data_IF_470327842877
#
_entry.id   IF_470327842877
#
_cell.length_a   1.000
_cell.length_b   1.000
_cell.length_c   1.000
_cell.angle_alpha   90.00
_cell.angle_beta   90.00
_cell.angle_gamma   90.00
#
_symmetry.space_group_name_H-M   'P 1'
#
loop_
_entity.id
_entity.type
_entity.pdbx_description
1 polymer ?
#
# COMPACT_ATOMS: atom_id res chain seq x y z
N UNK A 1 -4.26 2.71 -19.68
CA UNK A 1 -3.78 1.87 -18.89
C UNK A 1 -3.00 2.17 -17.67
N UNK A 2 -2.16 3.02 -17.94
CA UNK A 2 -1.32 3.71 -16.95
C UNK A 2 -1.75 4.73 -15.82
N UNK A 3 -2.65 5.75 -16.18
CA UNK A 3 -3.54 5.84 -15.04
C UNK A 3 -4.05 5.15 -14.14
N UNK A 4 -4.51 4.28 -14.38
CA UNK A 4 -5.54 2.98 -13.87
C UNK A 4 -4.29 2.23 -13.15
N UNK A 5 -3.47 1.58 -13.73
CA UNK A 5 -2.26 1.22 -12.92
C UNK A 5 -1.90 1.60 -11.29
N UNK A 6 -1.04 3.11 -11.83
CA UNK A 6 -0.72 3.97 -10.80
C UNK A 6 -2.13 4.29 -9.95
N UNK A 7 -3.16 4.27 -10.04
CA UNK A 7 -4.36 4.37 -9.30
C UNK A 7 -4.41 3.20 -8.15
N UNK A 8 -4.35 2.30 -9.19
CA UNK A 8 -4.21 0.56 -8.10
C UNK A 8 -3.88 0.86 -7.33
N UNK A 9 -2.31 1.07 -7.54
CA UNK A 9 -1.06 0.93 -6.54
C UNK A 9 -1.30 2.38 -5.51
N UNK A 10 -1.60 3.19 -5.85
CA UNK A 10 -1.74 4.29 -5.20
C UNK A 10 -2.44 4.56 -3.88
N UNK A 11 -3.90 3.38 -4.69
CA UNK A 11 -4.55 3.24 -3.25
C UNK A 11 -4.58 2.15 -2.76
N UNK A 12 -3.32 0.96 -2.94
CA UNK A 12 -3.18 -0.08 -2.13
C UNK A 12 -2.17 0.13 -0.89
N UNK A 13 -1.74 1.83 -1.02
CA UNK A 13 -0.43 2.41 -0.02
C UNK A 13 -1.45 2.60 1.47
N UNK A 14 -1.24 1.52 2.43
CA UNK A 14 -1.85 1.83 3.69
C UNK A 14 -0.76 2.58 4.79
N UNK A 15 -1.21 2.58 5.55
CA UNK A 15 -0.47 3.66 6.30
C UNK A 15 0.82 2.57 7.21
N UNK A 16 0.28 1.21 6.99
CA UNK A 16 1.36 0.06 7.61
C UNK A 16 2.91 0.68 6.51
N UNK A 17 2.21 0.71 4.90
CA UNK A 17 3.72 1.38 4.46
C UNK A 17 3.92 2.30 4.00
N UNK A 18 3.68 3.14 4.82
CA UNK A 18 4.03 4.39 5.01
C UNK A 18 4.93 4.84 6.41
N UNK A 19 4.29 4.03 7.42
CA UNK A 19 5.11 4.25 8.49
C UNK A 19 5.41 3.04 9.39
N UNK A 20 5.08 1.87 9.05
CA UNK A 20 5.31 0.57 9.42
C UNK A 20 6.44 0.15 9.03
N UNK A 21 6.78 -0.27 7.33
CA UNK A 21 8.25 -0.61 6.56
C UNK A 21 9.31 0.33 7.14
N UNK A 22 9.05 1.71 6.88
CA UNK A 22 10.42 2.51 7.16
C UNK A 22 10.55 1.88 8.49
N UNK A 23 9.86 2.17 9.39
CA UNK A 23 10.13 2.04 11.17
C UNK A 23 10.61 0.24 10.99
N UNK A 24 9.92 -0.61 10.71
CA UNK A 24 10.74 -1.85 10.35
C UNK A 24 12.06 -2.25 9.40
N UNK A 25 12.41 -1.30 8.48
CA UNK A 25 13.79 -1.38 7.97
C UNK A 25 14.50 -0.34 8.90
N UNK A 26 14.20 0.30 9.51
CA UNK A 26 14.73 1.64 10.76
C UNK A 26 15.46 0.12 11.89
N UNK A 27 14.75 -1.09 11.77
CA UNK A 27 15.60 -2.12 13.33
C UNK A 27 15.90 -2.64 12.14
N UNK A 28 15.17 -3.47 11.61
CA UNK A 28 15.82 -4.61 10.70
C UNK A 28 16.65 -4.58 9.62
N UNK A 29 17.11 -3.91 9.48
CA UNK A 29 18.02 -3.00 8.33
C UNK A 29 17.47 -3.77 7.03
N UNK A 30 18.67 -4.29 6.36
CA UNK A 30 18.84 -5.22 5.21
C UNK A 30 17.40 -6.01 4.77
N UNK A 31 17.03 -6.88 5.83
CA UNK A 31 16.79 -7.95 5.97
C UNK A 31 14.93 -7.39 5.65
N UNK A 32 14.46 -6.24 5.67
CA UNK A 32 13.17 -5.58 5.65
C UNK A 32 13.22 -5.53 3.92
N UNK A 33 14.24 -5.90 3.20
CA UNK A 33 14.44 -6.35 1.62
C UNK A 33 13.00 -7.03 1.23
N UNK A 34 13.43 -8.56 2.39
CA UNK A 34 12.85 -9.19 1.96
C UNK A 34 11.08 -8.85 1.91
N UNK A 35 10.35 -8.56 2.58
CA UNK A 35 9.41 -8.07 2.81
C UNK A 35 8.85 -7.15 1.27
N UNK A 36 9.53 -6.37 1.06
CA UNK A 36 9.58 -5.14 -0.40
C UNK A 36 9.42 -6.04 -1.18
N UNK A 37 10.37 -7.38 -1.39
CA UNK A 37 10.47 -7.89 -2.61
C UNK A 37 9.37 -9.07 -2.44
N UNK A 38 9.01 -9.77 -1.67
CA UNK A 38 7.58 -11.16 -1.65
C UNK A 38 6.14 -9.71 -1.82
N UNK A 39 6.18 -8.79 -2.16
CA UNK A 39 5.20 -7.54 -2.18
C UNK A 39 5.19 -7.22 -3.85
N UNK A 40 6.61 -7.40 -4.36
CA UNK A 40 7.08 -6.83 -5.40
C UNK A 40 6.38 -8.24 -6.64
N UNK A 41 6.98 -9.70 -5.77
CA UNK A 41 6.87 -10.51 -6.23
C UNK A 41 5.25 -11.40 -6.56
N UNK A 42 4.22 -10.95 -5.35
CA UNK A 42 3.63 -11.32 -4.98
C UNK A 42 2.60 -10.41 -5.60
N UNK A 43 2.23 -9.31 -6.06
CA UNK A 43 1.81 -8.47 -7.12
C UNK A 43 1.90 -8.74 -8.46
N UNK A 44 3.12 -9.22 -8.73
CA UNK A 44 3.69 -9.38 -10.23
C UNK A 44 2.99 -10.84 -10.64
N UNK A 45 3.03 -11.85 -9.49
CA UNK A 45 2.23 -13.42 -9.48
C UNK A 45 0.89 -13.46 -9.96
N UNK A 46 0.34 -12.42 -9.21
CA UNK A 46 -1.42 -12.41 -8.78
C UNK A 46 -1.92 -12.00 -10.30
N UNK A 47 -0.65 -10.47 -11.03
CA UNK A 47 -1.62 -9.79 -11.77
C UNK A 47 -1.05 -10.83 -13.58
N UNK A 48 -0.17 -11.79 -13.78
CA UNK A 48 -0.16 -12.45 -14.32
C UNK A 48 -1.00 -13.97 -14.26
N UNK A 49 -1.18 -14.10 -13.03
CA UNK A 49 -1.98 -15.30 -13.13
C UNK A 49 -3.07 -15.18 -12.90
N UNK A 50 -3.85 -14.25 -12.17
CA UNK A 50 -5.39 -14.10 -12.00
C UNK A 50 -6.16 -13.29 -13.15
N UNK A 51 -5.14 -11.99 -13.56
CA UNK A 51 -5.81 -10.65 -13.91
C UNK A 51 -6.62 -11.47 -15.22
N UNK A 52 -5.79 -11.69 -16.24
CA UNK A 52 -6.66 -12.76 -17.53
C UNK A 52 -7.80 -13.55 -17.42
N UNK A 53 -7.55 -13.92 -16.46
CA UNK A 53 -8.84 -15.44 -16.12
C UNK A 53 -9.92 -14.73 -15.42
N UNK A 54 -9.26 -13.83 -14.53
CA UNK A 54 -10.55 -13.21 -13.65
C UNK A 54 -11.45 -12.43 -14.99
N UNK A 55 -11.13 -11.27 -15.99
CA UNK A 55 -11.48 -10.52 -16.94
C UNK A 55 -12.31 -11.46 -17.61
N UNK A 56 -11.57 -12.55 -18.00
CA UNK A 56 -12.65 -13.90 -19.34
C UNK A 56 -13.78 -13.92 -18.33
N UNK A 57 -13.76 -14.35 -17.13
CA UNK A 57 -15.09 -14.71 -16.65
C UNK A 57 -16.06 -13.43 -15.95
N UNK A 58 -15.55 -12.54 -15.62
CA UNK A 58 -15.92 -10.94 -15.46
C UNK A 58 -17.20 -10.82 -17.00
N UNK A 59 -16.57 -11.11 -18.27
CA UNK A 59 -16.86 -11.19 -19.07
C UNK A 59 -18.13 -11.93 -19.49
N UNK A 60 -17.86 -13.03 -19.50
CA UNK A 60 -18.61 -14.00 -19.15
C UNK A 60 -20.27 -14.26 -17.98
N UNK A 61 -19.62 -13.90 -17.34
CA UNK A 61 -20.67 -13.43 -16.12
C UNK A 61 -21.45 -11.37 -16.16
N UNK A 62 -22.45 -11.63 -17.22
CA UNK A 62 -22.92 -10.46 -17.61
C UNK A 62 -21.86 -9.19 -17.32
N UNK A 63 -20.64 -8.98 -17.91
CA UNK A 63 -19.37 -7.99 -17.93
C UNK A 63 -19.65 -7.50 -16.19
N UNK A 64 -19.18 -8.45 -15.17
CA UNK A 64 -19.65 -8.15 -13.69
C UNK A 64 -18.45 -6.98 -13.58
N UNK A 65 -18.84 -5.72 -13.00
CA UNK A 65 -17.40 -4.44 -12.30
C UNK A 65 -17.15 -4.90 -11.11
N UNK A 66 -17.59 -5.49 -10.34
CA UNK A 66 -17.45 -5.62 -8.88
C UNK A 66 -17.33 -7.00 -8.55
N UNK A 67 -16.75 -7.41 -7.30
CA UNK A 67 -16.76 -8.79 -6.93
C UNK A 67 -18.12 -9.39 -6.36
N UNK A 68 -18.71 -8.19 -6.01
CA UNK A 68 -20.47 -9.00 -5.17
C UNK A 68 -21.11 -9.21 -6.54
N UNK A 69 -21.22 -8.76 -7.54
CA UNK A 69 -22.02 -8.65 -8.91
C UNK A 69 -21.33 -9.68 -9.68
N UNK A 70 -19.88 -9.99 -9.61
CA UNK A 70 -19.37 -11.53 -10.47
C UNK A 70 -19.82 -12.47 -9.54
N UNK A 71 -20.03 -12.89 -8.55
CA UNK A 71 -20.79 -13.65 -7.48
C UNK A 71 -21.63 -13.98 -7.68
N UNK A 72 -22.75 -13.37 -7.75
CA UNK A 72 -24.30 -12.98 -8.20
C UNK A 72 -24.18 -13.72 -9.33
N UNK A 73 -23.62 -13.22 -10.11
CA UNK A 73 -24.48 -13.54 -11.72
C UNK A 73 -23.38 -14.96 -11.96
N UNK A 74 -22.17 -15.05 -11.74
CA UNK A 74 -22.00 -16.86 -11.82
C UNK A 74 -22.72 -17.84 -10.91
N UNK A 75 -23.20 -17.45 -9.72
CA UNK A 75 -24.09 -18.23 -8.67
C UNK A 75 -25.51 -18.51 -9.19
N UNK A 76 -25.62 -17.62 -10.12
CA UNK A 76 -27.12 -17.42 -10.63
C UNK A 76 -28.39 -16.89 -9.21
N UNK A 77 -27.10 -15.84 -8.39
CA UNK A 77 -27.96 -15.62 -7.21
C UNK A 77 -29.32 -14.83 -7.29
N UNK A 78 -30.35 -15.21 -7.05
CA UNK A 78 -32.07 -14.91 -8.27
C UNK A 78 -32.29 -13.66 -6.60
N UNK A 79 -31.62 -14.26 -5.07
CA UNK A 79 -32.27 -13.06 -4.40
C UNK A 79 -31.27 -12.42 -3.77
N UNK A 80 -30.35 -12.26 -4.32
CA UNK A 80 -29.15 -11.45 -4.31
C UNK A 80 -28.18 -11.61 -2.65
N UNK A 81 -28.39 -12.45 -2.23
CA UNK A 81 -28.30 -12.76 -0.88
C UNK A 81 -26.76 -13.04 -0.74
N UNK A 82 -25.66 -13.39 -2.25
CA UNK A 82 -24.66 -13.36 -2.04
C UNK A 82 -23.53 -12.23 -1.88
N UNK A 83 -24.62 -11.39 -2.72
CA UNK A 83 -24.18 -9.80 -3.30
C UNK A 83 -24.47 -8.91 -1.68
N UNK A 84 -25.38 -9.28 -0.91
CA UNK A 84 -25.52 -8.59 0.53
C UNK A 84 -24.56 -8.96 0.99
N UNK A 85 -24.30 -10.35 0.99
CA UNK A 85 -23.15 -10.83 1.82
C UNK A 85 -21.62 -10.06 2.08
N UNK A 86 -21.64 -10.25 0.61
CA UNK A 86 -20.04 -9.35 0.30
C UNK A 86 -20.11 -8.31 0.45
N UNK A 87 -21.11 -7.24 -0.18
CA UNK A 87 -21.27 -5.98 0.72
C UNK A 87 -20.93 -5.82 1.79
N UNK A 88 -21.65 -6.81 2.76
CA UNK A 88 -21.24 -6.19 3.80
C UNK A 88 -20.07 -6.55 4.68
N UNK A 89 -19.14 -7.72 3.86
CA UNK A 89 -17.84 -7.80 4.35
C UNK A 89 -16.90 -6.61 3.90
N UNK A 90 -16.84 -5.99 2.53
CA UNK A 90 -16.72 -5.35 1.71
C UNK A 90 -16.58 -3.90 2.86
N UNK A 91 -18.26 -3.28 3.38
CA UNK A 91 -17.98 -2.41 3.81
C UNK A 91 -17.49 -2.61 5.71
N UNK A 92 -17.55 -3.25 6.17
CA UNK A 92 -16.98 -3.84 6.91
C UNK A 92 -15.17 -3.15 7.29
N UNK A 93 -14.42 -4.38 6.23
CA UNK A 93 -13.28 -4.38 6.21
C UNK A 93 -13.06 -2.71 5.99
N UNK A 94 -13.40 -2.09 4.83
CA UNK A 94 -12.82 -0.92 4.26
C UNK A 94 -13.32 0.16 5.25
N UNK A 95 -14.26 0.20 6.44
CA UNK A 95 -14.66 1.65 7.25
C UNK A 95 -13.01 1.24 8.37
N UNK A 96 -12.57 -0.07 8.59
CA UNK A 96 -11.42 -0.53 9.17
C UNK A 96 -10.23 0.24 8.89
N UNK A 97 -9.80 -0.45 7.15
CA UNK A 97 -8.92 0.19 6.73
C UNK A 97 -8.64 1.94 6.12
N UNK A 98 -10.05 2.76 5.85
CA UNK A 98 -9.67 4.25 5.69
C UNK A 98 -9.74 4.60 7.10
N UNK A 99 -10.19 3.87 7.80
CA UNK A 99 -9.91 4.64 9.49
C UNK A 99 -8.72 4.74 10.20
N UNK A 100 -7.96 3.26 9.41
CA UNK A 100 -6.58 3.24 10.15
C UNK A 100 -5.80 4.34 8.87
N UNK A 101 -5.97 4.51 7.11
CA UNK A 101 -5.60 5.44 6.71
C UNK A 101 -5.32 7.10 7.02
N UNK A 102 -7.15 7.20 7.72
CA UNK A 102 -7.02 8.92 8.22
C UNK A 102 -6.44 9.09 9.58
N UNK A 103 -5.83 7.90 10.53
CA UNK A 103 -4.66 8.02 11.22
C UNK A 103 -3.58 7.93 11.34
N UNK A 104 -3.46 7.07 9.95
CA UNK A 104 -1.74 7.89 9.77
C UNK A 104 -1.80 9.33 9.39
N UNK A 105 -2.38 9.25 8.53
CA UNK A 105 -2.79 11.15 7.69
C UNK A 105 -2.56 11.86 9.44
N UNK A 106 -3.42 12.05 9.86
CA UNK A 106 -3.38 12.56 11.46
C UNK A 106 -1.98 12.36 11.84
N UNK A 107 -1.20 11.64 11.78
CA UNK A 107 -0.03 11.80 12.39
C UNK A 107 1.04 11.87 12.15
N UNK A 108 0.82 11.97 10.46
CA UNK A 108 1.57 12.94 9.51
C UNK A 108 2.16 14.04 9.29
N UNK A 109 1.27 14.38 9.38
CA UNK A 109 0.22 16.21 9.68
C UNK A 109 0.49 16.70 10.91
N UNK A 110 0.24 16.12 11.89
CA UNK A 110 1.07 16.58 13.28
C UNK A 110 2.60 16.64 12.99
N UNK A 111 3.11 15.78 12.84
CA UNK A 111 4.69 16.00 13.29
C UNK A 111 5.19 16.48 12.34
N UNK A 112 4.78 16.34 10.98
CA UNK A 112 5.52 17.30 10.00
C UNK A 112 5.02 18.73 10.02
N UNK A 113 3.44 19.12 9.82
CA UNK A 113 3.60 20.46 10.21
C UNK A 113 2.87 21.26 11.64
N UNK A 114 3.20 20.19 12.39
CA UNK A 114 2.56 20.97 13.94
C UNK A 114 1.67 20.82 14.23
N UNK A 115 0.22 20.55 13.56
CA UNK A 115 -0.76 20.67 13.71
C UNK A 115 -0.98 20.11 14.46
N UNK A 116 -2.32 20.09 15.54
CA UNK A 116 -3.58 19.54 16.50
C UNK A 116 -3.90 17.92 15.58
N UNK A 117 -3.46 16.91 16.37
CA UNK A 117 -3.98 15.24 15.62
C UNK A 117 -5.22 15.37 14.73
N UNK A 118 -6.84 15.87 15.98
CA UNK A 118 -7.29 15.55 15.41
C UNK A 118 -8.27 17.27 14.36
N UNK A 119 -7.19 18.42 14.59
CA UNK A 119 -7.59 19.29 13.04
C UNK A 119 -6.84 18.64 11.87
N UNK A 120 -5.68 17.97 11.83
CA UNK A 120 -5.34 17.58 11.01
C UNK A 120 -5.64 16.29 10.68
N UNK A 121 -6.69 14.99 11.34
CA UNK A 121 -7.52 14.17 10.74
C UNK A 121 -8.43 14.84 9.82
N UNK A 122 -9.32 15.88 10.54
CA UNK A 122 -10.69 16.50 9.92
C UNK A 122 -10.21 16.92 8.82
N UNK A 123 -9.52 18.00 8.51
CA UNK A 123 -8.84 18.47 7.25
C UNK A 123 -8.61 17.26 6.21
N UNK A 124 -7.96 16.48 6.91
CA UNK A 124 -8.19 15.47 6.02
C UNK A 124 -8.63 14.29 4.86
N UNK A 125 -9.76 13.94 5.82
CA UNK A 125 -11.22 13.53 5.81
C UNK A 125 -11.68 14.41 5.12
N UNK A 126 -12.14 15.97 5.30
CA UNK A 126 -13.15 16.54 4.61
C UNK A 126 -12.55 16.94 3.55
N UNK A 127 -10.93 17.13 2.69
CA UNK A 127 -10.38 17.28 1.70
C UNK A 127 -10.91 15.67 0.72
N UNK A 128 -10.65 14.95 1.50
CA UNK A 128 -10.76 13.35 0.73
C UNK A 128 -12.48 13.27 0.38
N UNK A 129 -13.59 13.58 1.20
CA UNK A 129 -14.60 13.27 1.01
C UNK A 129 -15.02 14.49 -0.20
N UNK A 130 -14.55 15.77 0.08
CA UNK A 130 -15.12 16.52 -0.79
C UNK A 130 -14.57 16.44 -2.08
N UNK A 131 -13.39 16.28 -2.41
CA UNK A 131 -13.17 15.66 -3.82
C UNK A 131 -14.26 14.52 -4.58
N UNK A 132 -13.74 13.52 -3.27
CA UNK A 132 -14.29 12.41 -4.21
C UNK A 132 -15.97 12.35 -4.66
N UNK A 133 -16.77 13.29 -3.56
CA UNK A 133 -18.28 13.53 -3.84
C UNK A 133 -18.27 13.78 -4.64
N UNK A 134 -17.15 15.22 -6.02
CA UNK A 134 -17.50 16.36 -6.82
C UNK A 134 -17.09 15.44 -8.07
N UNK A 135 -15.91 14.33 -8.06
CA UNK A 135 -15.07 13.71 -9.45
C UNK A 135 -15.14 12.51 -9.15
N UNK A 136 -16.34 11.72 -8.24
CA UNK A 136 -16.48 10.13 -7.98
C UNK A 136 -15.12 9.50 -8.68
N UNK A 137 -14.90 8.61 -9.25
CA UNK A 137 -14.09 7.97 -9.69
C UNK A 137 -12.82 7.81 -11.07
N UNK A 138 -13.42 8.91 -11.44
CA UNK A 138 -12.26 9.71 -12.66
C UNK A 138 -11.81 10.84 -11.96
N UNK A 139 -11.82 11.29 -10.78
CA UNK A 139 -10.86 11.92 -10.00
C UNK A 139 -10.58 11.68 -9.41
N UNK A 140 -10.98 10.46 -8.79
CA UNK A 140 -9.83 9.89 -7.69
C UNK A 140 -8.59 9.58 -8.24
N UNK A 141 -9.24 8.52 -9.62
CA UNK A 141 -8.12 7.89 -10.37
C UNK A 141 -7.12 9.02 -10.98
N UNK A 142 -7.12 10.37 -10.92
CA UNK A 142 -6.67 11.17 -11.76
C UNK A 142 -5.38 11.57 -10.99
N UNK A 143 -5.96 12.01 -9.28
CA UNK A 143 -5.39 12.53 -8.03
C UNK A 143 -4.00 11.09 -7.63
N UNK A 144 -4.81 9.95 -7.64
CA UNK A 144 -3.91 9.02 -7.09
C UNK A 144 -2.97 8.63 -8.35
N UNK A 145 -3.24 8.98 -9.84
CA UNK A 145 -2.06 9.37 -10.72
C UNK A 145 -0.86 9.93 -10.16
N UNK A 146 -1.33 11.17 -10.59
CA UNK A 146 -0.54 12.22 -9.55
C UNK A 146 0.04 12.13 -8.76
N UNK A 147 -0.35 12.13 -7.59
CA UNK A 147 0.53 11.38 -6.22
C UNK A 147 0.83 10.27 -6.46
N UNK A 148 0.43 8.95 -6.92
CA UNK A 148 1.98 7.85 -7.54
C UNK A 148 3.06 8.42 -7.67
N UNK A 149 2.78 8.93 -9.09
CA UNK A 149 3.71 9.73 -9.55
C UNK A 149 5.17 10.36 -8.66
N UNK A 150 4.28 11.40 -7.92
CA UNK A 150 5.34 12.22 -6.77
C UNK A 150 5.94 11.16 -6.04
N UNK A 151 4.86 10.61 -5.41
CA UNK A 151 5.55 9.31 -4.36
C UNK A 151 7.04 8.19 -5.08
N UNK A 152 6.59 7.86 -6.32
CA UNK A 152 7.91 7.20 -7.15
C UNK A 152 8.93 8.25 -7.22
N UNK A 153 8.80 9.55 -7.65
CA UNK A 153 10.25 10.30 -7.37
C UNK A 153 10.63 10.60 -5.93
N UNK A 154 9.53 10.73 -5.24
CA UNK A 154 10.04 11.03 -3.64
C UNK A 154 10.99 9.73 -3.21
N UNK A 155 10.81 8.38 -3.28
CA UNK A 155 11.02 7.10 -2.69
C UNK A 155 12.58 7.52 -3.36
N UNK A 156 13.24 7.90 -4.77
CA UNK A 156 14.36 7.96 -5.54
C UNK A 156 15.40 8.88 -4.44
N UNK A 157 14.81 10.08 -4.54
CA UNK A 157 15.59 11.24 -3.89
C UNK A 157 15.48 11.62 -2.65
N UNK A 158 14.68 10.89 -1.70
CA UNK A 158 14.81 10.88 -0.26
C UNK A 158 16.40 9.95 -0.10
N UNK A 159 16.67 9.26 -0.90
CA UNK A 159 17.64 8.26 -0.62
C UNK A 159 18.86 9.31 -0.44
N UNK A 160 19.12 9.80 -1.95
CA UNK A 160 19.81 10.24 -2.70
C UNK A 160 19.91 11.74 -1.80
N UNK A 161 18.97 12.76 -1.49
CA UNK A 161 18.92 13.68 -0.99
C UNK A 161 19.97 13.45 0.80
N UNK A 162 20.12 12.16 1.70
CA UNK A 162 19.78 12.17 2.46
C UNK A 162 21.47 11.43 2.47
N UNK A 163 21.88 10.95 1.29
CA UNK A 163 23.69 10.27 0.83
C UNK A 163 24.20 11.70 0.81
N UNK A 164 23.86 12.70 0.06
CA UNK A 164 24.28 14.34 0.14
C UNK A 164 24.68 14.78 1.22
N UNK A 165 23.46 14.69 1.94
CA UNK A 165 23.31 15.66 3.51
C UNK A 165 24.39 14.92 4.15
N UNK A 166 24.16 13.75 4.15
CA UNK A 166 25.91 12.90 4.80
C UNK A 166 27.50 13.37 4.57
N UNK A 167 27.73 13.33 3.34
CA UNK A 167 28.60 14.48 2.86
C UNK A 167 28.94 12.92 1.98
N UNK A 168 28.02 12.07 1.53
CA UNK A 168 28.25 11.02 0.09
C UNK A 168 28.49 9.31 0.86
N UNK A 169 28.66 9.38 -0.37
CA UNK A 169 27.92 7.63 -0.15
C UNK A 169 29.02 6.60 1.29
N UNK A 170 30.29 7.30 1.35
CA UNK A 170 31.54 7.01 2.56
C UNK A 170 31.22 7.15 3.49
N UNK A 171 30.70 8.27 3.96
CA UNK A 171 30.16 8.98 5.63
C UNK A 171 28.54 8.31 5.72
N UNK A 172 27.99 8.05 4.78
CA UNK A 172 26.93 7.32 4.95
C UNK A 172 26.46 5.75 5.09
N UNK A 173 27.49 4.99 4.81
CA UNK A 173 27.89 3.74 4.97
C UNK A 173 28.55 3.64 6.49
N UNK A 174 29.51 4.40 6.73
CA UNK A 174 30.10 4.47 8.37
C UNK A 174 29.05 4.63 9.20
N UNK A 175 28.30 5.61 9.13
CA UNK A 175 27.28 5.88 10.08
C UNK A 175 26.36 4.96 10.29
N UNK A 176 25.99 3.69 9.21
CA UNK A 176 25.27 2.39 9.46
C UNK A 176 26.18 1.58 9.54
N UNK A 177 27.33 2.01 9.30
CA UNK A 177 28.05 0.27 9.51
C UNK A 177 28.27 0.57 11.33
N UNK A 178 27.81 1.54 12.03
CA UNK A 178 27.81 1.68 13.44
C UNK A 178 26.69 0.81 14.02
N UNK A 179 25.20 0.45 13.29
CA UNK A 179 24.00 -0.42 14.06
C UNK A 179 24.38 -1.41 14.44
N UNK A 180 25.43 -2.28 13.73
CA UNK A 180 25.72 -3.67 14.07
C UNK A 180 25.96 -4.30 12.78
N UNK A 181 26.74 -5.57 13.25
CA UNK A 181 27.12 -6.73 11.75
C UNK A 181 25.79 -6.83 10.86
N UNK A 182 24.47 -6.97 11.71
CA UNK A 182 23.46 -7.85 11.12
C UNK A 182 22.46 -6.92 10.59
N UNK A 183 22.53 -5.30 10.82
CA UNK A 183 22.14 -4.39 9.53
C UNK A 183 21.79 -4.47 8.63
N UNK A 184 23.03 -4.55 7.93
CA UNK A 184 23.72 -5.38 6.50
C UNK A 184 23.65 -6.65 5.77
N UNK A 185 23.16 -7.60 6.79
CA UNK A 185 22.57 -8.94 6.33
C UNK A 185 21.29 -8.72 5.84
N UNK A 186 21.32 -9.61 4.59
CA UNK A 186 20.08 -10.05 4.16
C UNK A 186 19.45 -11.76 4.69
N UNK A 187 20.48 -11.97 5.73
CA UNK A 187 19.90 -13.07 6.25
C UNK A 187 20.44 -12.80 8.19
N UNK A 188 19.93 -11.86 8.89
CA UNK A 188 20.88 -11.82 9.78
C UNK A 188 20.38 -12.91 10.63
N UNK A 189 21.27 -13.65 11.80
CA UNK A 189 21.13 -14.53 12.30
C UNK A 189 20.18 -14.54 13.63
N UNK A 190 19.20 -13.28 13.71
CA UNK A 190 18.85 -12.80 14.60
C UNK A 190 17.19 -13.41 13.99
N UNK A 191 16.82 -12.96 12.68
CA UNK A 191 15.67 -13.85 11.92
C UNK A 191 15.99 -15.20 12.02
N UNK A 192 15.56 -16.46 12.53
CA UNK A 192 16.02 -17.81 11.57
C UNK A 192 15.05 -17.79 10.44
N UNK A 193 15.73 -18.71 9.61
CA UNK A 193 15.25 -19.10 8.35
C UNK A 193 13.55 -19.28 8.27
N UNK A 194 13.00 -19.30 9.39
CA UNK A 194 11.70 -19.85 9.15
C UNK A 194 10.84 -18.63 9.15
N UNK A 195 11.27 -17.26 9.70
CA UNK A 195 10.30 -16.36 10.13
C UNK A 195 11.08 -15.21 8.59
N UNK A 196 11.89 -15.43 7.97
CA UNK A 196 12.38 -15.15 6.80
C UNK A 196 11.13 -15.54 5.82
N UNK A 197 11.07 -17.35 6.06
CA UNK A 197 9.85 -17.56 5.12
C UNK A 197 8.67 -17.04 5.26
N UNK A 198 8.21 -16.76 6.77
CA UNK A 198 6.79 -16.20 7.48
C UNK A 198 7.02 -14.83 6.91
N UNK A 199 7.58 -14.15 6.75
CA UNK A 199 8.03 -12.63 6.12
C UNK A 199 8.37 -12.46 4.49
N UNK A 200 8.43 -13.35 3.89
CA UNK A 200 7.86 -13.28 2.68
C UNK A 200 6.70 -13.68 2.22
N UNK A 201 6.44 -14.82 2.94
CA UNK A 201 4.89 -15.68 2.39
C UNK A 201 3.98 -14.62 2.66
N UNK A 202 3.77 -13.82 3.61
CA UNK A 202 2.94 -12.89 4.39
C UNK A 202 2.70 -11.50 3.76
N UNK A 203 4.04 -11.42 2.96
CA UNK A 203 3.83 -10.11 1.94
C UNK A 203 3.34 -10.18 0.71
N UNK A 204 3.36 -12.32 0.37
CA UNK A 204 2.86 -12.69 -0.90
C UNK A 204 1.35 -12.20 -1.16
#
# INVERSE_FOLDING_TARGET
>A
PWVTSMSAEASDMSGWMLMGLPGFAYLNGLSAFWTGFGLIVGTWANWVLTSKRLRHYTEVANNSLTIPDYLSNRFEDHKSGLRLICALFIILFFIIYTSSGFVSAGKLFNTILGLPYFTALLIGAFVVVFYTFLGGFSAVSMTDFIQGTMMFFTVIYIPVAATIVLGGPAPTMASLAGEGKDFFSFFPESLGGMSLIIMILSSL
#
